data_IF_594413209387
#
_entry.id   IF_594413209387
#
_cell.length_a   1.000
_cell.length_b   1.000
_cell.length_c   1.000
_cell.angle_alpha   90.00
_cell.angle_beta   90.00
_cell.angle_gamma   90.00
#
_symmetry.space_group_name_H-M   'P 1'
#
loop_
_entity.id
_entity.type
_entity.pdbx_description
1 polymer ?
#
# COMPACT_ATOMS: atom_id res chain seq x y z
N UNK A 1 -9.70 -51.67 39.92
CA UNK A 1 -8.84 -51.32 39.13
C UNK A 1 -9.73 -51.13 37.78
N UNK A 2 -10.89 -51.69 37.56
CA UNK A 2 -12.09 -51.47 36.14
C UNK A 2 -12.44 -50.21 36.33
N UNK A 3 -13.20 -49.56 37.43
CA UNK A 3 -14.20 -48.05 37.32
C UNK A 3 -12.78 -47.02 37.41
N UNK A 4 -11.94 -47.42 37.61
CA UNK A 4 -10.58 -46.20 37.38
C UNK A 4 -10.12 -45.92 36.14
N UNK A 5 -10.49 -47.01 35.21
CA UNK A 5 -9.90 -46.79 33.80
C UNK A 5 -11.24 -46.70 32.79
N UNK A 6 -12.47 -46.86 33.47
CA UNK A 6 -13.83 -46.08 32.97
C UNK A 6 -13.75 -44.64 32.79
N UNK A 7 -13.31 -44.32 34.42
CA UNK A 7 -13.05 -42.81 34.36
C UNK A 7 -11.95 -42.11 33.82
N UNK A 8 -10.93 -42.42 33.50
CA UNK A 8 -9.31 -42.19 32.99
C UNK A 8 -10.05 -41.94 31.51
N UNK A 9 -10.75 -42.79 30.93
CA UNK A 9 -11.55 -42.82 29.43
C UNK A 9 -12.09 -41.91 29.03
N UNK A 10 -13.05 -41.93 30.02
CA UNK A 10 -14.47 -40.52 30.13
C UNK A 10 -13.52 -39.13 30.35
N UNK A 11 -12.82 -39.07 31.23
CA UNK A 11 -11.88 -37.87 30.90
C UNK A 11 -11.28 -37.14 29.64
N UNK A 12 -10.47 -38.53 29.89
CA UNK A 12 -9.77 -38.30 28.03
C UNK A 12 -10.79 -37.99 26.80
N UNK A 13 -11.87 -38.50 26.84
CA UNK A 13 -12.78 -38.32 25.64
C UNK A 13 -13.59 -36.88 25.77
N UNK A 14 -13.81 -36.42 27.08
CA UNK A 14 -14.08 -35.27 27.50
C UNK A 14 -12.77 -33.74 27.13
N UNK A 15 -11.69 -34.73 27.22
CA UNK A 15 -10.51 -33.61 26.86
C UNK A 15 -10.32 -33.54 25.55
N UNK A 16 -10.45 -34.59 24.99
CA UNK A 16 -10.82 -34.58 22.90
C UNK A 16 -11.83 -34.46 22.63
N UNK A 17 -13.09 -34.33 23.31
CA UNK A 17 -14.43 -33.63 22.71
C UNK A 17 -14.49 -31.94 22.92
N UNK A 18 -13.45 -31.51 23.98
CA UNK A 18 -13.36 -30.24 23.95
C UNK A 18 -12.95 -29.78 22.88
N UNK A 19 -12.98 -30.59 21.56
CA UNK A 19 -12.66 -30.07 20.51
C UNK A 19 -13.53 -28.31 20.63
N UNK A 20 -12.12 -27.49 20.53
CA UNK A 20 -12.03 -25.65 20.15
C UNK A 20 -13.37 -25.71 19.06
N UNK A 21 -14.30 -25.17 19.86
CA UNK A 21 -15.33 -25.00 18.73
C UNK A 21 -15.11 -24.30 17.86
N UNK A 22 -14.60 -24.57 16.61
CA UNK A 22 -13.28 -23.86 15.53
C UNK A 22 -15.02 -22.45 15.67
N UNK A 23 -14.30 -21.43 15.74
CA UNK A 23 -15.27 -19.98 15.87
C UNK A 23 -15.56 -20.08 14.44
N UNK A 24 -17.29 -19.33 13.47
CA UNK A 24 -17.48 -19.66 12.26
C UNK A 24 -16.72 -18.54 11.98
N UNK A 25 -17.11 -18.83 10.34
CA UNK A 25 -16.36 -17.31 9.49
C UNK A 25 -16.42 -15.87 9.76
N UNK A 26 -18.31 -16.10 10.28
CA UNK A 26 -18.66 -14.79 10.24
C UNK A 26 -18.50 -14.32 11.89
N UNK A 27 -18.49 -15.11 12.87
CA UNK A 27 -18.14 -14.58 14.45
C UNK A 27 -16.42 -14.33 13.91
N UNK A 28 -15.25 -15.24 13.25
CA UNK A 28 -13.94 -14.59 13.01
C UNK A 28 -13.39 -12.59 12.12
N UNK A 29 -14.91 -13.07 11.33
CA UNK A 29 -15.14 -11.54 10.45
C UNK A 29 -15.27 -10.43 11.58
N UNK A 30 -16.36 -10.79 12.39
CA UNK A 30 -15.95 -9.81 13.20
C UNK A 30 -15.25 -9.42 14.43
N UNK A 31 -14.53 -10.49 14.86
CA UNK A 31 -13.69 -10.49 15.59
C UNK A 31 -12.24 -9.56 14.87
N UNK A 32 -12.27 -9.64 13.41
CA UNK A 32 -11.31 -9.27 12.26
C UNK A 32 -11.61 -7.73 12.75
N UNK A 33 -12.42 -7.14 12.57
CA UNK A 33 -13.30 -5.70 11.86
C UNK A 33 -13.36 -5.39 12.86
N UNK A 34 -13.45 -5.83 14.69
CA UNK A 34 -13.34 -5.21 15.73
C UNK A 34 -12.07 -4.65 16.18
N UNK A 35 -11.35 -5.15 15.79
CA UNK A 35 -9.76 -5.16 16.12
C UNK A 35 -9.02 -4.12 14.95
N UNK A 36 -9.39 -4.26 13.69
CA UNK A 36 -9.00 -3.30 12.83
C UNK A 36 -9.72 -1.84 12.94
N UNK A 37 -10.95 -1.77 13.87
CA UNK A 37 -11.29 -0.39 14.19
C UNK A 37 -10.71 0.79 14.85
N UNK A 38 -10.60 1.73 14.70
CA UNK A 38 -9.72 3.06 15.25
C UNK A 38 -9.60 2.92 16.70
N UNK A 39 -11.00 2.44 17.43
CA UNK A 39 -10.84 2.43 18.53
C UNK A 39 -10.15 1.48 19.30
N UNK A 40 -9.59 0.95 18.59
CA UNK A 40 -9.19 -0.04 19.65
C UNK A 40 -7.29 -0.13 18.84
N UNK A 41 -6.97 0.97 18.14
CA UNK A 41 -5.67 0.94 17.75
C UNK A 41 -4.86 1.64 18.55
N UNK A 42 -5.24 1.89 19.87
CA UNK A 42 -4.57 2.61 21.14
C UNK A 42 -3.94 1.54 21.95
N UNK A 43 -4.16 0.39 21.99
CA UNK A 43 -3.93 -0.58 22.97
C UNK A 43 -2.66 -1.66 22.76
N UNK A 44 -2.11 -1.37 21.61
CA UNK A 44 -0.52 -2.06 21.12
C UNK A 44 -0.54 -3.46 21.10
N UNK A 45 -2.01 -4.44 20.97
CA UNK A 45 -2.41 -5.30 21.73
C UNK A 45 -2.74 -5.93 20.62
N UNK A 46 -3.51 -5.20 19.02
CA UNK A 46 -3.98 -5.76 17.85
C UNK A 46 -3.49 -6.72 17.15
N UNK A 47 -2.17 -7.15 17.12
CA UNK A 47 -1.85 -8.03 16.20
C UNK A 47 -1.59 -9.26 17.08
N UNK A 48 -1.64 -9.65 18.61
CA UNK A 48 -1.28 -10.65 19.16
C UNK A 48 -2.84 -11.49 18.52
N UNK A 49 -4.02 -11.00 18.32
CA UNK A 49 -5.11 -11.50 18.36
C UNK A 49 -5.56 -12.97 17.39
N UNK A 50 -5.06 -11.36 16.25
CA UNK A 50 -4.89 -12.54 14.86
C UNK A 50 -4.07 -13.39 15.16
N UNK A 51 -2.76 -13.78 15.80
CA UNK A 51 -1.53 -13.94 15.65
C UNK A 51 -2.05 -15.08 16.57
N UNK A 52 -3.00 -14.91 17.82
CA UNK A 52 -3.03 -16.16 18.72
C UNK A 52 -4.23 -17.23 17.95
N UNK A 53 -5.10 -16.29 16.96
CA UNK A 53 -6.41 -17.41 16.26
C UNK A 53 -5.41 -17.91 14.89
N UNK A 54 -4.36 -17.27 14.97
CA UNK A 54 -4.20 -17.99 13.89
C UNK A 54 -2.52 -19.13 13.61
N UNK A 55 -2.00 -18.74 14.64
CA UNK A 55 -0.70 -19.78 15.26
C UNK A 55 -1.24 -21.38 14.80
N UNK A 56 -2.00 -21.38 15.19
CA UNK A 56 -2.55 -23.44 15.15
C UNK A 56 -2.66 -23.38 13.40
N UNK A 57 -2.11 -22.65 12.55
CA UNK A 57 -2.21 -23.81 11.28
C UNK A 57 -3.00 -23.38 10.44
N UNK A 58 -4.59 -22.45 10.46
CA UNK A 58 -5.35 -21.96 9.63
C UNK A 58 -4.91 -21.09 8.88
N UNK A 59 -3.49 -20.33 8.59
CA UNK A 59 -3.54 -19.18 7.53
C UNK A 59 -4.41 -18.94 6.42
N UNK A 60 -4.53 -19.86 5.61
CA UNK A 60 -5.46 -20.12 4.57
C UNK A 60 -7.08 -19.53 4.78
N UNK A 61 -7.08 -20.18 5.68
CA UNK A 61 -8.79 -19.57 6.39
C UNK A 61 -8.41 -18.17 6.71
N UNK A 62 -7.76 -17.37 6.77
CA UNK A 62 -7.61 -16.22 7.50
C UNK A 62 -7.32 -15.60 6.29
N UNK A 63 -6.21 -15.48 5.17
CA UNK A 63 -6.30 -15.04 4.03
C UNK A 63 -7.43 -14.97 2.53
N UNK A 64 -7.95 -15.94 3.13
CA UNK A 64 -9.84 -16.09 2.76
C UNK A 64 -10.57 -15.36 2.97
N UNK A 65 -10.53 -15.25 4.56
CA UNK A 65 -11.93 -14.43 5.47
C UNK A 65 -10.84 -12.54 5.10
N UNK A 66 -9.60 -12.18 5.58
CA UNK A 66 -9.28 -11.05 5.17
C UNK A 66 -9.11 -10.95 3.35
N UNK A 67 -9.46 -11.58 2.68
CA UNK A 67 -9.98 -11.43 1.00
C UNK A 67 -11.18 -10.63 0.68
N UNK A 68 -12.33 -11.68 1.71
CA UNK A 68 -13.60 -11.03 1.96
C UNK A 68 -14.08 -9.43 2.01
N UNK A 69 -13.04 -9.33 3.19
CA UNK A 69 -13.02 -8.17 3.59
C UNK A 69 -12.29 -6.89 3.40
N UNK A 70 -11.64 -7.48 2.28
CA UNK A 70 -10.68 -6.26 1.15
C UNK A 70 -11.73 -6.22 0.19
N UNK A 71 -12.96 -6.75 -0.05
CA UNK A 71 -13.57 -6.60 -1.16
C UNK A 71 -14.87 -5.82 -0.76
N UNK A 72 -15.04 -5.17 0.20
CA UNK A 72 -15.88 -4.37 1.12
C UNK A 72 -15.69 -3.19 0.34
N UNK A 73 -17.19 -2.03 0.09
CA UNK A 73 -16.80 -0.62 -0.14
C UNK A 73 -16.36 0.26 0.72
N UNK A 74 -15.95 -0.28 2.37
CA UNK A 74 -15.76 0.41 3.55
C UNK A 74 -14.45 0.29 3.38
N UNK A 75 -13.40 1.49 3.18
CA UNK A 75 -12.07 1.89 2.88
C UNK A 75 -11.15 1.62 4.31
N UNK A 76 -11.40 2.11 5.50
CA UNK A 76 -10.70 1.52 6.64
C UNK A 76 -10.85 0.24 6.50
N UNK A 77 -11.46 -0.71 6.47
CA UNK A 77 -11.86 -1.99 6.39
C UNK A 77 -10.72 -2.87 5.18
N UNK A 78 -10.96 -2.38 4.12
CA UNK A 78 -10.36 -2.80 3.17
C UNK A 78 -8.85 -2.09 3.41
N UNK A 79 -8.73 -1.35 3.59
CA UNK A 79 -7.01 -0.90 3.45
C UNK A 79 -6.11 -1.82 5.14
N UNK A 80 -6.87 -1.89 5.95
CA UNK A 80 -6.44 -2.70 7.28
C UNK A 80 -6.84 -4.01 7.24
N UNK A 81 -7.48 -4.20 6.48
CA UNK A 81 -7.37 -5.88 6.08
C UNK A 81 -6.17 -6.55 5.10
N UNK A 82 -6.15 -5.58 3.72
CA UNK A 82 -4.83 -5.71 2.94
C UNK A 82 -3.52 -5.87 3.59
N UNK A 83 -3.58 -5.03 4.75
CA UNK A 83 -2.26 -4.69 5.54
C UNK A 83 -2.19 -5.83 6.06
N UNK A 84 -3.23 -6.98 6.75
CA UNK A 84 -3.22 -7.92 7.79
C UNK A 84 -2.76 -9.17 6.80
N UNK A 85 -3.50 -9.03 5.51
CA UNK A 85 -3.27 -10.05 4.72
C UNK A 85 -1.60 -10.14 4.08
N UNK A 86 -1.14 -9.07 3.81
CA UNK A 86 0.10 -8.80 3.65
C UNK A 86 1.29 -9.42 4.32
N UNK A 87 0.84 -9.59 5.65
CA UNK A 87 1.40 -10.13 6.39
C UNK A 87 1.74 -11.77 6.47
N UNK A 88 0.85 -12.21 6.40
CA UNK A 88 0.43 -13.76 5.93
C UNK A 88 0.41 -14.10 4.53
N UNK A 89 0.61 -13.46 3.36
CA UNK A 89 0.55 -13.59 2.19
C UNK A 89 1.83 -13.71 1.77
N UNK A 90 2.25 -15.30 0.79
CA UNK A 90 3.31 -15.93 0.10
C UNK A 90 3.04 -15.59 -1.26
N UNK A 91 4.12 -15.76 -2.10
CA UNK A 91 4.21 -15.94 -3.04
C UNK A 91 2.81 -16.53 -4.09
N UNK A 92 2.17 -17.81 -3.26
CA UNK A 92 0.85 -17.93 -3.56
C UNK A 92 -0.02 -16.93 -4.10
N UNK A 93 -0.25 -15.94 -3.01
CA UNK A 93 -1.56 -14.89 -3.28
C UNK A 93 -1.12 -13.88 -3.59
N UNK A 94 0.34 -13.82 -5.10
CA UNK A 94 0.37 -12.87 -6.27
C UNK A 94 -0.50 -12.74 -6.78
N UNK A 95 -1.43 -13.52 -7.49
CA UNK A 95 -2.67 -13.22 -8.31
C UNK A 95 -3.59 -12.26 -7.56
N UNK A 96 -4.19 -12.75 -6.30
CA UNK A 96 -4.97 -11.61 -5.39
C UNK A 96 -4.05 -10.98 -5.45
N UNK A 97 -2.94 -10.11 -4.69
CA UNK A 97 -2.43 -9.14 -4.81
C UNK A 97 -2.52 -8.30 -5.69
N UNK A 98 -1.94 -8.97 -7.27
CA UNK A 98 -2.13 -7.89 -8.16
C UNK A 98 -3.77 -7.94 -8.93
N UNK A 99 -4.83 -8.69 -8.13
CA UNK A 99 -5.96 -8.06 -8.68
C UNK A 99 -6.27 -7.31 -7.83
N UNK A 100 -6.25 -6.07 -6.78
CA UNK A 100 -6.22 -5.34 -5.71
C UNK A 100 -5.39 -4.34 -6.12
N UNK A 101 -4.19 -4.50 -7.10
CA UNK A 101 -3.18 -3.29 -6.93
C UNK A 101 -3.42 -2.35 -7.69
N UNK A 102 -4.27 -2.24 -8.65
CA UNK A 102 -5.22 -1.17 -9.29
C UNK A 102 -6.57 -0.65 -8.24
N UNK A 103 -6.94 -1.31 -7.06
CA UNK A 103 -8.08 -0.12 -6.15
C UNK A 103 -7.89 0.66 -5.46
N UNK A 104 -8.30 1.45 -5.34
CA UNK A 104 -8.55 2.80 -5.26
C UNK A 104 -8.10 2.96 -3.41
N UNK A 105 -8.65 2.22 -2.62
CA UNK A 105 -8.68 2.19 -1.33
C UNK A 105 -7.14 1.45 -0.71
N UNK A 106 -6.88 0.54 -1.48
CA UNK A 106 -5.84 -0.27 -0.53
C UNK A 106 -4.30 -0.87 -1.55
N UNK A 107 -4.71 -0.23 -3.26
CA UNK A 107 -3.43 -1.00 -4.07
C UNK A 107 -2.28 -0.18 -3.64
N UNK A 108 -1.96 0.35 -2.84
CA UNK A 108 -0.60 1.19 -2.63
C UNK A 108 -0.14 -0.03 -1.43
N UNK A 109 -1.05 -0.63 -0.71
CA UNK A 109 -0.64 -2.08 0.04
C UNK A 109 -0.39 -3.13 -0.59
N UNK A 110 -1.40 -3.43 -1.54
CA UNK A 110 -1.03 -4.56 -2.28
C UNK A 110 0.26 -4.58 -3.10
N UNK A 111 0.62 -3.20 -3.72
CA UNK A 111 1.47 -3.19 -4.00
C UNK A 111 2.75 -3.40 -3.68
N UNK A 112 3.27 -2.99 -1.95
CA UNK A 112 3.88 -2.76 -1.31
C UNK A 112 4.16 -4.37 -1.09
N UNK A 113 3.40 -5.08 -0.84
CA UNK A 113 3.37 -6.77 -0.22
C UNK A 113 4.02 -7.19 -1.89
N UNK A 114 3.49 -7.39 -2.91
CA UNK A 114 3.74 -7.71 -3.86
C UNK A 114 5.43 -7.47 -4.40
N UNK A 115 5.99 -6.18 -3.70
CA UNK A 115 6.96 -5.68 -3.60
C UNK A 115 8.21 -6.70 -2.82
N UNK A 116 7.62 -6.77 -1.67
CA UNK A 116 8.05 -7.43 -0.31
C UNK A 116 8.06 -8.94 -0.73
N UNK A 117 7.10 -9.69 -1.70
CA UNK A 117 7.22 -10.79 -1.43
C UNK A 117 8.01 -11.18 -2.61
N UNK A 118 8.20 -10.34 -4.29
CA UNK A 118 8.82 -11.14 -5.43
C UNK A 118 9.34 -9.72 -6.06
N UNK A 119 9.35 -8.87 -5.42
CA UNK A 119 10.84 -7.46 -5.18
C UNK A 119 9.97 -7.08 -6.85
N UNK A 120 10.85 -5.97 -7.73
CA UNK A 120 10.40 -5.11 -8.83
C UNK A 120 11.08 -5.46 -9.89
N UNK A 121 9.99 -6.02 -10.55
CA UNK A 121 9.68 -6.85 -11.88
C UNK A 121 9.04 -5.82 -13.04
N UNK A 122 9.42 -6.13 -14.17
CA UNK A 122 8.54 -5.11 -15.61
C UNK A 122 7.10 -5.68 -15.08
N UNK A 123 6.68 -6.62 -15.15
CA UNK A 123 4.90 -6.88 -14.47
C UNK A 123 4.43 -5.74 -13.62
N UNK A 124 5.46 -6.21 -12.59
CA UNK A 124 5.16 -5.17 -11.46
C UNK A 124 5.00 -3.63 -11.93
N UNK A 125 5.88 -3.05 -12.36
CA UNK A 125 6.09 -1.67 -13.27
C UNK A 125 5.24 -1.69 -14.43
N UNK A 126 4.71 -2.26 -14.69
CA UNK A 126 3.53 -2.27 -15.38
C UNK A 126 1.82 -2.12 -14.65
N UNK A 127 2.06 -2.78 -13.95
CA UNK A 127 0.50 -2.45 -13.16
C UNK A 127 0.85 -1.02 -12.10
N UNK A 128 1.86 -0.52 -11.79
CA UNK A 128 2.31 0.38 -11.45
C UNK A 128 1.62 1.56 -12.26
N UNK A 129 2.24 1.30 -13.52
CA UNK A 129 1.83 2.22 -14.26
C UNK A 129 0.61 2.73 -14.35
N UNK A 130 -0.26 1.62 -14.25
CA UNK A 130 -2.19 1.42 -14.42
C UNK A 130 -2.38 2.24 -13.31
N UNK A 131 -1.74 1.95 -11.97
CA UNK A 131 -2.46 2.45 -10.60
C UNK A 131 -1.99 3.79 -10.73
N UNK A 132 -1.15 4.23 -11.33
CA UNK A 132 -0.67 6.03 -11.27
C UNK A 132 -1.36 6.71 -12.39
N UNK A 133 -1.72 5.85 -13.44
CA UNK A 133 -2.80 6.16 -14.54
C UNK A 133 -4.19 6.59 -14.18
N UNK A 134 -4.80 5.95 -13.23
CA UNK A 134 -5.83 6.46 -12.93
C UNK A 134 -5.83 7.57 -12.17
N UNK A 135 -7.20 8.43 -13.07
CA UNK A 135 -7.58 9.91 -12.68
C UNK A 135 -8.62 9.48 -11.68
N UNK A 136 -9.28 8.90 -11.70
CA UNK A 136 -10.78 9.43 -10.93
C UNK A 136 -11.06 8.23 -10.15
N UNK A 137 -11.78 8.78 -8.97
CA UNK A 137 -12.37 7.45 -7.81
C UNK A 137 -11.16 7.58 -6.76
N UNK A 138 -9.89 8.35 -6.46
CA UNK A 138 -9.02 8.75 -6.15
C UNK A 138 -9.66 9.95 -4.88
N UNK A 139 -10.01 9.90 -3.39
CA UNK A 139 -9.67 11.09 -2.54
C UNK A 139 -8.14 11.89 -2.42
N UNK A 140 -8.68 12.83 -1.83
CA UNK A 140 -7.10 13.69 -1.20
C UNK A 140 -5.92 12.30 -0.27
N UNK A 141 -6.80 11.75 0.30
CA UNK A 141 -6.24 10.65 1.33
C UNK A 141 -5.88 9.81 0.30
N UNK A 142 -6.46 9.45 -0.31
CA UNK A 142 -6.19 8.68 -2.03
C UNK A 142 -4.62 9.14 -2.60
N UNK A 143 -4.35 10.11 -2.76
CA UNK A 143 -3.67 10.44 -3.73
C UNK A 143 -2.31 10.83 -2.80
N UNK A 144 -2.89 10.78 -1.87
CA UNK A 144 -1.55 11.21 -0.21
C UNK A 144 -0.68 9.98 -0.23
N UNK A 145 -1.50 8.76 -0.22
CA UNK A 145 -1.00 7.52 -0.63
C UNK A 145 -0.53 6.75 -1.32
N UNK A 146 -1.03 7.10 -2.77
CA UNK A 146 -0.12 7.00 -3.86
C UNK A 146 0.93 8.00 -3.83
N UNK A 147 1.35 8.97 -3.65
CA UNK A 147 2.48 9.95 -3.72
C UNK A 147 3.77 9.55 -2.86
N UNK A 148 3.34 8.51 -1.35
CA UNK A 148 3.81 8.03 -0.40
C UNK A 148 4.48 7.00 -1.08
N UNK A 149 3.62 6.27 -2.00
CA UNK A 149 4.44 4.80 -2.49
C UNK A 149 4.76 5.21 -3.51
N UNK A 150 5.02 6.34 -4.85
CA UNK A 150 5.69 6.75 -5.71
C UNK A 150 7.10 7.47 -4.82
N UNK A 151 7.18 8.08 -3.74
CA UNK A 151 8.33 8.53 -3.23
C UNK A 151 9.31 7.03 -2.78
N UNK A 152 8.43 6.15 -2.33
CA UNK A 152 9.29 4.94 -1.00
C UNK A 152 9.45 4.14 -2.73
N UNK A 153 9.32 3.60 -3.64
CA UNK A 153 9.23 3.47 -4.87
C UNK A 153 10.42 3.99 -5.71
N UNK A 154 10.41 4.92 -5.68
CA UNK A 154 11.79 5.85 -6.19
C UNK A 154 12.86 6.11 -6.07
N UNK A 155 12.80 5.87 -4.17
CA UNK A 155 13.76 5.74 -3.24
C UNK A 155 14.50 4.13 -3.29
N UNK A 156 13.46 3.33 -3.51
CA UNK A 156 13.89 1.95 -3.52
C UNK A 156 14.73 1.50 -4.81
N UNK A 157 14.29 2.04 -5.79
CA UNK A 157 15.56 1.99 -7.26
C UNK A 157 16.54 2.84 -7.08
N UNK A 158 16.34 3.91 -6.67
CA UNK A 158 17.79 4.41 -6.81
C UNK A 158 18.97 4.07 -5.96
N UNK A 159 18.07 3.67 -4.39
CA UNK A 159 18.86 2.71 -3.77
C UNK A 159 19.74 1.54 -3.54
N UNK A 160 19.13 0.88 -4.42
CA UNK A 160 19.20 -0.62 -4.84
C UNK A 160 20.53 -0.59 -6.73
N UNK A 161 20.98 -1.08 -6.38
CA UNK A 161 22.03 -1.32 -7.74
C UNK A 161 21.29 -2.04 -8.54
N UNK A 162 21.26 -3.65 -8.04
CA UNK A 162 20.34 -4.84 -9.02
C UNK A 162 19.11 -3.86 -9.88
N UNK A 163 19.10 -2.85 -8.79
CA UNK A 163 17.18 -2.33 -9.91
C UNK A 163 17.86 -1.02 -10.67
N UNK A 164 19.03 -0.77 -11.10
CA UNK A 164 19.42 0.38 -12.14
C UNK A 164 18.90 0.24 -13.32
N UNK A 165 18.47 -0.90 -13.98
CA UNK A 165 17.87 -0.76 -15.44
C UNK A 165 16.75 -0.33 -14.96
N UNK A 166 15.73 -0.27 -14.19
CA UNK A 166 14.36 0.02 -13.62
C UNK A 166 14.33 1.68 -13.47
N UNK A 167 15.39 2.74 -13.56
CA UNK A 167 15.24 3.17 -12.46
C UNK A 167 14.92 4.90 -13.54
N UNK A 168 15.31 4.94 -14.65
CA UNK A 168 14.52 5.69 -15.90
C UNK A 168 13.21 5.46 -15.59
N UNK A 169 12.28 4.03 -16.22
CA UNK A 169 11.10 4.20 -16.15
C UNK A 169 10.46 4.02 -14.90
N UNK A 170 11.27 4.00 -13.87
CA UNK A 170 10.40 4.57 -12.45
C UNK A 170 10.45 5.91 -12.22
N UNK A 171 11.47 6.99 -12.91
CA UNK A 171 11.39 8.31 -12.55
C UNK A 171 10.17 8.94 -14.10
N UNK A 172 10.55 8.36 -14.92
CA UNK A 172 8.90 9.00 -15.59
C UNK A 172 7.78 8.74 -15.60
N UNK A 173 7.56 7.36 -14.54
CA UNK A 173 6.00 6.99 -13.98
C UNK A 173 5.86 7.94 -13.14
N UNK A 174 7.19 8.10 -12.05
CA UNK A 174 6.49 8.96 -11.06
C UNK A 174 6.50 10.46 -11.42
N UNK A 175 7.06 10.75 -12.40
CA UNK A 175 7.10 12.04 -12.76
C UNK A 175 5.46 12.27 -13.25
N UNK A 176 4.76 11.36 -14.60
CA UNK A 176 3.87 11.42 -15.26
C UNK A 176 2.64 11.37 -14.41
N UNK A 177 3.07 10.66 -12.93
CA UNK A 177 2.11 10.59 -12.04
C UNK A 177 1.83 11.85 -11.49
N UNK A 178 2.90 12.47 -11.05
CA UNK A 178 2.93 14.02 -10.42
C UNK A 178 2.07 15.17 -11.20
N UNK A 179 2.02 14.51 -12.80
CA UNK A 179 1.23 15.27 -13.66
C UNK A 179 -0.32 15.49 -13.60
N UNK A 180 -0.48 13.96 -13.13
CA UNK A 180 -1.91 13.76 -13.04
C UNK A 180 -2.70 13.90 -12.03
N UNK A 181 -1.95 13.82 -10.63
CA UNK A 181 -2.76 13.91 -9.37
C UNK A 181 -3.32 15.31 -9.19
N UNK A 182 -4.39 15.06 -8.24
CA UNK A 182 -5.42 16.02 -7.91
C UNK A 182 -4.66 17.47 -6.96
N UNK A 183 -3.73 16.22 -6.56
CA UNK A 183 -2.99 17.27 -5.18
C UNK A 183 -1.11 16.37 -5.76
N UNK A 184 -0.88 18.10 -6.03
CA UNK A 184 1.07 17.86 -6.24
C UNK A 184 1.27 17.22 -4.69
N UNK A 185 2.52 16.39 -4.08
CA UNK A 185 2.89 16.47 -3.07
C UNK A 185 4.09 16.84 -2.92
N UNK A 186 4.45 17.82 -2.16
CA UNK A 186 6.36 18.75 -2.03
C UNK A 186 7.17 17.23 -2.25
N UNK A 187 6.49 16.15 -1.25
CA UNK A 187 7.41 14.77 -1.23
C UNK A 187 7.69 14.23 -2.57
N UNK A 188 6.81 14.13 -3.26
CA UNK A 188 7.28 13.87 -4.01
C UNK A 188 8.14 14.31 -5.61
N UNK A 189 8.05 15.80 -5.79
CA UNK A 189 9.23 16.61 -6.39
C UNK A 189 10.57 16.82 -5.50
N UNK A 190 10.69 16.77 -4.18
CA UNK A 190 11.76 16.60 -3.49
C UNK A 190 12.45 15.15 -3.98
N UNK A 191 11.65 13.94 -3.98
CA UNK A 191 11.96 12.79 -4.27
C UNK A 191 12.42 12.77 -5.58
N UNK A 192 12.10 13.61 -6.84
CA UNK A 192 12.23 13.25 -7.88
C UNK A 192 14.40 14.29 -7.87
N UNK A 193 13.97 15.19 -7.47
CA UNK A 193 15.28 16.15 -7.72
C UNK A 193 16.24 15.40 -6.79
N UNK A 194 16.20 14.25 -5.76
CA UNK A 194 16.81 13.53 -5.41
C UNK A 194 17.91 12.49 -6.12
N UNK A 195 16.65 12.19 -6.75
CA UNK A 195 16.48 10.86 -7.55
C UNK A 195 17.69 11.23 -9.03
N UNK A 196 17.29 12.65 -9.67
CA UNK A 196 18.06 13.23 -10.51
C UNK A 196 17.91 14.33 -10.88
N UNK A 197 19.44 15.03 -10.34
CA UNK A 197 20.00 16.09 -9.54
C UNK A 197 19.72 17.67 -11.01
N UNK A 198 19.77 16.65 -11.88
CA UNK A 198 19.15 17.56 -13.34
C UNK A 198 18.19 17.60 -13.78
N UNK A 199 16.79 17.20 -13.17
CA UNK A 199 15.66 17.50 -12.99
C UNK A 199 15.02 18.95 -11.90
N UNK A 200 16.29 19.21 -11.23
CA UNK A 200 16.39 20.48 -10.16
C UNK A 200 15.95 21.86 -10.79
N UNK A 201 16.51 21.97 -12.33
CA UNK A 201 16.53 22.91 -13.06
C UNK A 201 15.81 22.77 -14.57
N UNK A 202 14.84 22.00 -14.56
CA UNK A 202 14.45 21.25 -15.93
C UNK A 202 13.68 21.81 -16.67
N UNK A 203 12.94 21.85 -17.88
CA UNK A 203 12.15 21.73 -18.63
C UNK A 203 10.76 20.85 -18.15
N UNK A 204 11.14 19.59 -17.89
CA UNK A 204 10.71 18.79 -16.96
C UNK A 204 9.91 19.18 -15.60
N UNK A 205 10.68 19.59 -14.77
CA UNK A 205 10.28 20.00 -13.75
C UNK A 205 9.23 21.44 -13.78
N UNK A 206 9.92 22.00 -14.39
CA UNK A 206 8.57 23.43 -14.85
C UNK A 206 7.09 23.53 -15.32
N UNK A 207 7.37 22.35 -16.30
CA UNK A 207 6.16 21.55 -16.76
C UNK A 207 4.83 20.79 -15.59
N UNK A 208 5.93 20.16 -14.93
CA UNK A 208 5.26 19.48 -13.27
C UNK A 208 4.53 20.13 -12.80
N UNK A 209 5.21 21.53 -12.59
CA UNK A 209 4.98 22.44 -11.43
C UNK A 209 4.11 23.42 -12.17
N UNK A 210 3.69 23.77 -13.91
CA UNK A 210 2.91 24.62 -13.99
C UNK A 210 1.38 23.71 -14.03
N UNK A 211 1.35 22.95 -14.69
CA UNK A 211 0.18 21.68 -14.32
C UNK A 211 -0.13 21.69 -12.91
N UNK A 212 0.72 21.59 -11.88
CA UNK A 212 0.15 21.04 -10.68
C UNK A 212 -0.08 22.61 -10.11
N UNK A 213 -0.14 23.89 -10.84
CA UNK A 213 -0.60 25.21 -9.86
C UNK A 213 -2.02 25.20 -10.26
N UNK A 214 -2.52 24.72 -11.59
CA UNK A 214 -3.89 24.57 -11.86
C UNK A 214 -4.71 23.34 -11.06
N UNK A 215 -3.97 22.81 -10.44
CA UNK A 215 -4.66 21.77 -9.28
C UNK A 215 -4.53 21.83 -8.00
N UNK A 216 -3.76 23.16 -7.72
CA UNK A 216 -3.20 23.54 -5.81
C UNK A 216 -4.30 23.76 -5.16
N UNK A 217 -5.22 22.79 -3.97
CA UNK A 217 -6.29 23.30 -2.85
C UNK A 217 -5.73 24.08 -1.95
N UNK A 218 -5.08 24.34 -1.74
CA UNK A 218 -4.04 24.84 -0.58
C UNK A 218 -3.15 26.02 -1.11
N UNK A 219 -3.55 27.10 -0.09
CA UNK A 219 -2.68 28.27 0.09
C UNK A 219 -0.97 28.12 -0.06
N UNK A 220 -0.33 26.65 1.04
CA UNK A 220 0.99 26.82 1.21
C UNK A 220 1.51 25.64 -0.45
N UNK A 221 0.44 24.91 -1.28
CA UNK A 221 0.73 24.20 -2.41
C UNK A 221 1.23 25.46 -2.91
N UNK A 222 0.38 26.47 -3.35
CA UNK A 222 0.11 27.72 -4.23
C UNK A 222 1.06 28.16 -4.43
N UNK A 223 1.75 28.48 -2.95
CA UNK A 223 2.94 29.28 -2.63
C UNK A 223 4.38 29.03 -3.02
N UNK A 224 4.14 27.48 -2.90
CA UNK A 224 5.66 26.26 -3.19
C UNK A 224 5.56 26.29 -5.02
N UNK A 225 4.54 26.33 -5.39
CA UNK A 225 4.65 25.58 -7.09
C UNK A 225 5.00 27.15 -7.63
N UNK A 226 4.15 28.37 -7.15
CA UNK A 226 4.05 29.69 -7.72
C UNK A 226 5.80 29.64 -7.64
N UNK A 227 6.63 29.78 -6.64
CA UNK A 227 8.26 30.23 -5.96
C UNK A 227 8.93 29.07 -6.82
N UNK A 228 8.85 27.77 -7.28
CA UNK A 228 9.10 27.17 -8.24
C UNK A 228 9.05 27.39 -9.17
N UNK A 229 7.93 28.11 -10.22
CA UNK A 229 8.00 28.28 -11.46
C UNK A 229 8.40 29.70 -11.62
N UNK A 230 8.39 30.70 -10.64
CA UNK A 230 8.97 31.67 -11.16
C UNK A 230 10.41 31.49 -10.70
N UNK A 231 11.20 31.17 -9.78
CA UNK A 231 12.89 30.39 -9.98
C UNK A 231 12.94 29.84 -11.25
N UNK A 232 12.55 28.78 -11.87
CA UNK A 232 12.82 28.12 -13.22
C UNK A 232 12.55 29.29 -14.58
N UNK A 233 11.13 30.12 -14.47
CA UNK A 233 11.06 30.90 -15.65
C UNK A 233 12.22 32.29 -15.53
N UNK A 234 12.90 32.81 -14.41
CA UNK A 234 14.18 33.51 -14.60
C UNK A 234 14.73 33.18 -15.15
N UNK A 235 15.17 31.69 -16.09
CA UNK A 235 15.86 31.81 -17.19
C UNK A 235 15.34 31.23 -18.43
N UNK A 236 15.58 31.68 -19.99
CA UNK A 236 15.16 31.49 -20.72
C UNK A 236 14.63 29.69 -21.02
N UNK A 237 13.67 29.54 -21.43
CA UNK A 237 13.05 28.09 -21.01
C UNK A 237 13.80 27.24 -22.36
N UNK A 238 14.57 28.20 -23.40
CA UNK A 238 15.39 27.07 -23.94
C UNK A 238 16.50 26.80 -23.96
N UNK A 239 17.13 27.37 -22.42
CA UNK A 239 18.38 27.23 -21.68
C UNK A 239 18.27 26.04 -20.66
N UNK A 240 16.78 25.79 -20.43
CA UNK A 240 17.10 24.35 -19.36
C UNK A 240 17.11 23.37 -20.15
N UNK A 241 17.70 22.61 -19.15
CA UNK A 241 18.17 20.79 -19.89
C UNK A 241 16.84 20.19 -20.01
N UNK A 242 16.28 19.13 -20.92
CA UNK A 242 15.11 18.75 -21.01
C UNK A 242 14.68 17.65 -19.79
#
# INVERSE_FOLDING_TARGET
MKTTLIITVLLIMQFAFAETQIASDEEVKKDIIFYIQPKCSQSGNDTKLVDTYFINGNTNRLLRLLSDLIKTNDEWICTRSMWQYGKYATKSELPFLYSCATNSMCGDRALNTIISLDGISSNLLQTVGQYFSITNGFSVDDDANRSRFAEDLLKRVYRTESLLPYREQVFNMTREFALNVNLMHVSVDKALMRADPTYENSKRRLNVMRGAKERCISEFLTNYVTNVINKLEMYPEENLPD
#
